data_IF_366458463327
#
_entry.id   IF_366458463327
#
_cell.length_a   1.000
_cell.length_b   1.000
_cell.length_c   1.000
_cell.angle_alpha   90.00
_cell.angle_beta   90.00
_cell.angle_gamma   90.00
#
_symmetry.space_group_name_H-M   'P 1'
#
loop_
_entity.id
_entity.type
_entity.pdbx_description
1 polymer ?
#
# COMPACT_ATOMS: atom_id res chain seq x y z
N UNK A 1 24.98 -39.70 -37.68
CA UNK A 1 25.69 -39.05 -36.06
C UNK A 1 27.08 -38.41 -36.65
N UNK A 2 27.17 -37.28 -36.03
CA UNK A 2 26.55 -36.44 -34.58
C UNK A 2 26.75 -34.90 -35.83
N UNK A 3 25.44 -33.99 -34.62
CA UNK A 3 25.78 -33.69 -33.35
C UNK A 3 24.51 -32.48 -33.09
N UNK A 4 23.37 -32.62 -32.15
CA UNK A 4 22.53 -31.59 -31.67
C UNK A 4 23.37 -31.08 -30.79
N UNK A 5 23.25 -29.43 -30.87
CA UNK A 5 23.69 -28.92 -29.37
C UNK A 5 22.09 -28.25 -29.31
N UNK A 6 21.78 -28.57 -28.37
CA UNK A 6 20.60 -27.67 -27.90
C UNK A 6 21.32 -26.80 -26.84
N UNK A 7 21.49 -25.70 -26.54
CA UNK A 7 21.82 -24.72 -26.25
C UNK A 7 20.36 -25.02 -25.32
N UNK A 8 20.73 -24.92 -23.52
CA UNK A 8 19.68 -24.72 -22.23
C UNK A 8 18.86 -23.80 -22.19
N UNK A 9 18.07 -23.21 -22.66
CA UNK A 9 17.45 -21.44 -22.42
C UNK A 9 17.21 -22.21 -20.91
N UNK A 10 18.19 -21.24 -20.10
CA UNK A 10 17.62 -20.75 -18.58
C UNK A 10 16.33 -20.75 -17.88
N UNK A 11 15.32 -21.34 -17.70
CA UNK A 11 14.11 -20.97 -17.19
C UNK A 11 14.42 -20.28 -15.66
N UNK A 12 15.01 -19.03 -15.67
CA UNK A 12 14.80 -17.60 -15.30
C UNK A 12 13.01 -18.44 -14.70
N UNK A 13 12.79 -18.24 -13.64
CA UNK A 13 11.49 -18.16 -12.94
C UNK A 13 11.31 -16.42 -12.36
N UNK A 14 10.64 -16.22 -13.68
CA UNK A 14 10.13 -14.78 -13.58
C UNK A 14 9.19 -14.95 -12.00
N UNK A 15 9.34 -14.54 -11.01
CA UNK A 15 8.81 -14.19 -10.29
C UNK A 15 7.48 -12.95 -10.55
N UNK A 16 6.43 -13.13 -11.31
CA UNK A 16 5.87 -12.46 -11.41
C UNK A 16 5.96 -11.08 -10.41
N UNK A 17 6.53 -10.09 -9.91
CA UNK A 17 6.02 -9.08 -8.66
C UNK A 17 5.40 -8.40 -9.49
N UNK A 18 3.98 -9.06 -8.59
CA UNK A 18 2.72 -8.04 -8.44
C UNK A 18 3.32 -6.89 -8.95
N UNK A 19 2.52 -6.41 -9.66
CA UNK A 19 2.28 -4.80 -9.99
C UNK A 19 1.92 -3.68 -9.17
N UNK A 20 1.22 -4.42 -7.96
CA UNK A 20 1.21 -3.62 -6.54
C UNK A 20 2.02 -4.12 -5.56
N UNK A 21 3.07 -4.51 -6.03
CA UNK A 21 4.43 -5.26 -4.47
C UNK A 21 5.22 -3.81 -4.57
N UNK A 22 5.16 -2.92 -3.45
CA UNK A 22 5.77 -1.86 -3.59
C UNK A 22 7.41 -2.59 -3.78
N UNK A 23 8.07 -1.75 -4.87
CA UNK A 23 9.67 -1.62 -4.66
C UNK A 23 10.46 -1.89 -3.37
N UNK A 24 11.76 -2.45 -3.19
CA UNK A 24 11.91 -2.56 -1.92
C UNK A 24 12.68 -1.51 -0.64
N UNK A 25 12.74 -0.57 -2.10
CA UNK A 25 13.41 0.91 -1.00
C UNK A 25 12.11 1.43 -0.63
N UNK A 26 10.71 1.62 -1.23
CA UNK A 26 9.67 1.98 -1.14
C UNK A 26 9.01 1.43 0.61
N UNK A 27 8.66 -0.24 0.23
CA UNK A 27 8.48 -1.10 0.94
C UNK A 27 9.22 -0.41 2.73
N UNK A 28 10.50 -0.07 2.47
CA UNK A 28 11.38 -0.29 3.79
C UNK A 28 11.50 1.88 4.30
N UNK A 29 10.90 2.36 3.60
CA UNK A 29 11.16 4.06 3.47
C UNK A 29 9.80 4.52 3.38
N UNK A 30 8.76 3.88 3.50
CA UNK A 30 7.37 4.75 2.98
C UNK A 30 6.72 5.16 4.03
N UNK A 31 7.39 4.75 5.10
CA UNK A 31 6.60 5.20 6.63
C UNK A 31 7.98 6.32 7.22
N UNK A 32 8.77 7.15 6.65
CA UNK A 32 9.69 7.54 6.94
C UNK A 32 9.16 9.07 7.54
N UNK A 33 9.18 9.60 8.92
CA UNK A 33 8.70 10.87 9.54
C UNK A 33 8.14 10.29 10.47
N UNK A 34 7.56 8.80 10.53
CA UNK A 34 6.08 8.65 11.73
C UNK A 34 6.56 8.06 12.89
N UNK A 35 7.23 7.21 12.38
CA UNK A 35 8.26 6.40 13.85
C UNK A 35 9.69 7.36 13.77
N UNK A 36 10.23 7.49 14.91
CA UNK A 36 11.05 8.74 15.38
C UNK A 36 12.71 8.16 15.11
N UNK A 37 13.26 7.60 15.95
CA UNK A 37 14.28 6.29 15.96
C UNK A 37 13.90 4.82 15.86
N UNK A 38 12.55 4.70 15.52
CA UNK A 38 12.30 3.32 15.64
C UNK A 38 12.43 2.60 14.48
N UNK A 39 12.73 1.51 14.37
CA UNK A 39 11.81 0.53 12.94
C UNK A 39 10.09 0.99 13.20
N UNK A 40 9.86 1.08 11.25
CA UNK A 40 8.60 1.46 10.92
C UNK A 40 8.20 0.09 10.92
N UNK A 41 6.78 0.08 10.28
CA UNK A 41 6.73 -0.83 9.61
C UNK A 41 6.50 -1.76 8.09
N UNK A 42 7.26 -2.44 8.02
CA UNK A 42 7.15 -2.71 5.86
C UNK A 42 5.94 -2.43 5.58
N UNK A 43 5.79 -1.50 4.53
CA UNK A 43 4.57 -1.46 3.51
C UNK A 43 4.43 -3.02 2.32
N UNK A 44 3.27 -3.49 2.61
CA UNK A 44 3.12 -5.15 1.87
C UNK A 44 2.61 -4.53 0.66
N UNK A 45 1.57 -3.38 0.67
CA UNK A 45 0.61 -3.33 -0.34
C UNK A 45 0.02 -1.91 -0.28
N UNK A 46 -0.48 -0.94 -1.21
CA UNK A 46 -1.36 0.19 -0.83
C UNK A 46 -2.09 0.28 -2.38
N UNK A 47 -2.79 1.07 -2.41
CA UNK A 47 -4.06 0.47 -3.29
C UNK A 47 -3.50 1.26 -4.47
N UNK A 48 -2.97 2.66 -4.25
CA UNK A 48 -2.47 3.78 -5.22
C UNK A 48 -0.89 3.89 -6.34
N UNK A 49 -0.71 2.35 -5.66
CA UNK A 49 0.77 2.03 -6.27
C UNK A 49 0.87 2.66 -7.68
N UNK A 50 0.01 2.17 -8.47
CA UNK A 50 0.04 2.49 -9.89
C UNK A 50 -0.04 4.14 -10.57
N UNK A 51 -0.93 4.97 -9.64
CA UNK A 51 -1.48 6.70 -9.72
C UNK A 51 0.00 7.06 -9.22
N UNK A 52 0.32 6.75 -7.53
CA UNK A 52 1.06 7.36 -6.98
C UNK A 52 2.61 6.57 -6.87
N UNK A 53 3.03 6.77 -8.08
CA UNK A 53 4.45 5.96 -8.07
C UNK A 53 5.56 6.06 -6.63
N UNK A 54 6.31 5.53 -5.62
CA UNK A 54 7.19 6.11 -5.16
C UNK A 54 8.25 6.41 -5.79
N UNK A 55 8.61 7.63 -5.62
CA UNK A 55 10.09 8.52 -6.29
C UNK A 55 11.21 8.06 -5.37
N UNK A 56 12.30 7.48 -5.97
CA UNK A 56 13.58 6.98 -5.30
C UNK A 56 14.45 8.24 -5.02
N UNK A 57 14.58 8.45 -3.63
CA UNK A 57 15.70 9.13 -3.61
C UNK A 57 16.72 9.40 -4.43
N UNK A 58 16.89 10.21 -5.48
CA UNK A 58 18.67 10.50 -6.12
C UNK A 58 18.84 11.57 -5.57
N UNK A 59 20.62 11.41 -5.72
CA UNK A 59 21.83 12.22 -5.05
C UNK A 59 22.34 11.61 -4.04
N UNK A 60 23.56 12.79 -3.75
CA UNK A 60 24.34 12.74 -2.21
C UNK A 60 23.58 13.02 -0.84
N UNK A 61 22.66 14.11 -1.13
CA UNK A 61 21.56 13.88 -0.15
C UNK A 61 20.27 14.07 -0.24
N UNK A 62 19.83 13.19 -1.02
CA UNK A 62 18.45 12.69 -1.49
C UNK A 62 17.44 13.61 -0.61
N UNK A 63 16.59 14.27 -0.98
CA UNK A 63 15.30 14.91 0.14
C UNK A 63 14.38 13.48 0.22
N UNK A 64 14.44 13.08 1.09
CA UNK A 64 13.52 11.93 1.46
C UNK A 64 11.80 12.36 1.92
N UNK A 65 11.36 11.83 1.26
CA UNK A 65 9.97 11.71 1.39
C UNK A 65 9.56 11.39 2.66
N UNK A 66 9.40 12.45 3.48
CA UNK A 66 8.74 12.38 5.01
C UNK A 66 7.20 12.50 5.12
N UNK A 67 6.56 11.72 5.87
CA UNK A 67 4.96 11.26 6.46
C UNK A 67 4.81 11.69 7.63
N UNK A 68 3.65 12.26 8.22
CA UNK A 68 3.52 12.42 9.15
C UNK A 68 2.02 11.75 9.75
N UNK A 69 1.58 11.46 10.34
CA UNK A 69 0.40 10.48 10.79
C UNK A 69 -0.59 11.89 11.26
N UNK A 70 -1.78 11.77 10.90
CA UNK A 70 -2.64 12.67 11.37
C UNK A 70 -4.25 11.80 11.60
N UNK A 71 -4.43 11.33 12.42
CA UNK A 71 -6.28 11.40 12.99
C UNK A 71 -7.21 11.49 11.89
N UNK A 72 -8.40 10.77 11.55
CA UNK A 72 -8.91 11.02 10.61
C UNK A 72 -10.51 11.99 11.09
N UNK A 73 -9.94 12.98 12.21
CA UNK A 73 -11.06 14.10 12.87
C UNK A 73 -11.75 14.77 11.96
N UNK A 74 -12.90 14.88 11.68
CA UNK A 74 -13.36 15.98 10.53
C UNK A 74 -13.63 15.70 9.04
N UNK A 75 -13.22 14.36 9.04
CA UNK A 75 -13.45 13.63 7.79
C UNK A 75 -14.47 12.36 7.81
N UNK A 76 -15.07 12.50 6.55
CA UNK A 76 -16.61 11.49 6.51
C UNK A 76 -16.43 10.05 6.80
N UNK A 77 -15.13 9.55 6.78
CA UNK A 77 -14.67 8.76 7.08
C UNK A 77 -14.94 8.33 8.61
N UNK A 78 -14.69 9.38 9.62
CA UNK A 78 -14.79 9.15 11.10
C UNK A 78 -16.53 8.90 11.52
N UNK A 79 -17.57 9.76 10.75
CA UNK A 79 -18.81 9.69 10.60
C UNK A 79 -19.20 8.06 10.90
N UNK A 80 -18.81 7.56 9.69
CA UNK A 80 -18.95 6.21 9.19
C UNK A 80 -18.60 5.06 9.86
N UNK A 81 -17.31 5.38 10.07
CA UNK A 81 -16.06 3.79 10.59
C UNK A 81 -16.53 2.92 11.50
N UNK A 82 -17.70 3.26 12.80
CA UNK A 82 -18.40 2.47 13.50
C UNK A 82 -19.41 1.61 12.79
N UNK A 83 -19.72 2.05 11.48
CA UNK A 83 -20.44 1.07 10.33
C UNK A 83 -19.65 0.01 9.89
N UNK A 84 -18.77 0.69 8.79
CA UNK A 84 -17.69 0.03 8.03
C UNK A 84 -16.56 -0.93 8.56
N UNK A 85 -16.10 -0.50 9.84
CA UNK A 85 -15.27 -1.43 10.07
C UNK A 85 -15.54 -2.86 10.87
N UNK A 86 -16.62 -2.76 11.22
CA UNK A 86 -17.37 -4.72 11.36
C UNK A 86 -17.41 -5.50 9.85
N UNK A 87 -17.48 -4.70 9.10
CA UNK A 87 -17.80 -5.09 7.24
C UNK A 87 -16.20 -5.53 6.80
N UNK A 88 -15.50 -4.51 6.89
CA UNK A 88 -14.25 -4.90 6.24
C UNK A 88 -13.45 -5.53 7.35
N UNK A 89 -13.63 -6.03 8.37
CA UNK A 89 -13.54 -6.91 9.37
C UNK A 89 -13.83 -7.97 9.10
N UNK A 90 -15.07 -8.52 8.70
CA UNK A 90 -15.86 -9.74 7.96
C UNK A 90 -15.49 -9.86 6.52
N UNK A 91 -15.14 -9.19 5.60
CA UNK A 91 -14.53 -9.18 4.18
C UNK A 91 -13.26 -9.91 4.72
N UNK A 92 -11.93 -9.27 5.04
CA UNK A 92 -10.76 -9.81 5.20
C UNK A 92 -11.12 -11.36 6.09
N UNK A 93 -11.67 -11.51 7.23
CA UNK A 93 -12.03 -12.71 7.53
C UNK A 93 -12.40 -13.66 7.11
N UNK A 94 -13.01 -13.58 5.52
CA UNK A 94 -13.73 -14.62 4.46
C UNK A 94 -12.92 -14.63 3.71
N UNK A 95 -11.79 -14.04 3.31
CA UNK A 95 -10.73 -14.01 3.04
C UNK A 95 -9.49 -15.34 3.35
N UNK A 96 -9.64 -15.31 4.56
CA UNK A 96 -8.84 -15.85 5.46
C UNK A 96 -7.00 -15.33 5.60
N UNK A 97 -7.41 -13.77 5.42
CA UNK A 97 -6.17 -13.29 5.82
C UNK A 97 -5.57 -12.82 7.55
N UNK A 98 -4.77 -12.76 7.69
CA UNK A 98 -4.09 -13.01 9.25
C UNK A 98 -3.84 -11.52 9.53
N UNK A 99 -4.08 -11.05 10.13
CA UNK A 99 -4.58 -9.73 10.20
C UNK A 99 -4.38 -9.02 12.27
N UNK A 100 -4.51 -7.81 12.65
CA UNK A 100 -3.68 -7.65 13.88
C UNK A 100 -4.87 -6.49 14.57
N UNK A 101 -4.70 -5.33 13.53
CA UNK A 101 -5.78 -3.87 13.47
C UNK A 101 -5.99 -4.03 12.16
N UNK A 102 -7.48 -3.01 12.09
CA UNK A 102 -7.66 -2.05 11.07
C UNK A 102 -7.94 -0.73 11.54
N UNK A 103 -7.52 0.37 11.00
CA UNK A 103 -6.99 1.59 11.65
C UNK A 103 -7.47 2.97 10.72
N UNK A 104 -7.96 3.69 10.91
CA UNK A 104 -8.40 4.81 9.76
C UNK A 104 -7.43 5.97 10.39
N UNK A 105 -6.35 5.48 9.32
CA UNK A 105 -5.50 7.40 9.61
C UNK A 105 -5.52 7.70 8.03
N UNK A 106 -5.09 9.09 8.19
CA UNK A 106 -4.79 10.39 7.17
C UNK A 106 -2.58 10.28 7.42
N UNK A 107 -2.60 10.40 6.27
CA UNK A 107 -0.81 10.30 5.65
C UNK A 107 -0.65 12.33 5.27
N UNK A 108 0.14 12.90 5.40
CA UNK A 108 0.64 13.97 5.47
C UNK A 108 1.91 13.97 4.69
N UNK A 109 1.83 13.86 3.44
CA UNK A 109 3.79 13.61 2.89
C UNK A 109 4.22 15.33 2.86
N UNK A 110 5.49 15.42 3.10
CA UNK A 110 6.13 16.96 3.55
C UNK A 110 7.21 16.39 1.78
N UNK A 111 7.01 17.71 0.57
CA UNK A 111 7.94 17.69 -0.24
C UNK A 111 7.90 17.51 -1.55
N UNK A 112 6.44 17.15 -2.02
CA UNK A 112 5.94 17.03 -3.53
C UNK A 112 4.84 17.86 -4.13
N UNK A 113 4.62 18.69 -5.30
CA UNK A 113 3.71 19.09 -5.27
C UNK A 113 2.32 18.09 -5.60
N UNK A 114 1.08 18.47 -5.69
CA UNK A 114 -0.19 17.69 -5.64
C UNK A 114 -0.33 17.40 -7.07
N UNK A 115 -0.46 15.91 -7.66
CA UNK A 115 -0.87 15.40 -8.60
C UNK A 115 -2.08 15.00 -8.15
N UNK A 116 -3.22 15.47 -8.94
CA UNK A 116 -4.56 14.04 -8.94
C UNK A 116 -4.63 13.92 -10.40
N UNK A 117 -5.06 12.17 -10.16
CA UNK A 117 -5.99 11.38 -10.57
C UNK A 117 -5.90 9.97 -10.46
N UNK A 118 -6.75 9.16 -9.70
CA UNK A 118 -7.46 8.01 -10.04
C UNK A 118 -6.81 6.88 -10.84
N UNK A 119 -5.89 5.78 -9.88
CA UNK A 119 -5.14 4.08 -10.07
C UNK A 119 -6.39 3.49 -9.81
N UNK A 120 -6.34 2.49 -10.29
CA UNK A 120 -7.13 0.87 -10.18
C UNK A 120 -6.57 -0.62 -9.81
N UNK A 121 -7.51 -1.06 -8.87
CA UNK A 121 -7.78 -2.16 -8.98
C UNK A 121 -5.91 -3.25 -8.45
N UNK A 122 -6.77 -3.03 -6.93
CA UNK A 122 -6.19 -3.68 -5.55
C UNK A 122 -6.30 -4.96 -6.08
N UNK A 123 -5.62 -6.14 -4.66
CA UNK A 123 -6.09 -7.41 -4.32
C UNK A 123 -7.84 -7.36 -3.97
N UNK A 124 -8.40 -8.24 -4.80
CA UNK A 124 -9.82 -8.38 -4.48
C UNK A 124 -10.30 -7.85 -3.36
N UNK A 125 -10.24 -8.33 -2.01
CA UNK A 125 -10.37 -7.64 -0.60
C UNK A 125 -10.34 -6.14 -0.45
N UNK A 126 -9.07 -5.61 -0.96
CA UNK A 126 -8.96 -3.94 -0.78
C UNK A 126 -9.96 -3.70 -2.26
N UNK A 127 -9.95 -4.00 -3.37
CA UNK A 127 -10.87 -3.57 -4.25
C UNK A 127 -12.41 -3.31 -3.30
N UNK A 128 -12.72 -4.88 -2.51
CA UNK A 128 -14.54 -4.73 -2.07
C UNK A 128 -14.06 -3.99 -0.86
N UNK A 129 -13.37 -3.62 -0.46
CA UNK A 129 -13.52 -2.44 0.83
C UNK A 129 -13.30 -1.12 0.10
N UNK A 130 -12.57 -0.54 -0.99
CA UNK A 130 -12.89 0.52 -1.76
C UNK A 130 -14.13 0.64 -2.56
N UNK A 131 -14.99 -0.19 -2.62
CA UNK A 131 -16.30 -0.02 -3.26
C UNK A 131 -17.31 0.21 -2.19
N UNK A 132 -16.78 -0.84 -0.86
CA UNK A 132 -18.10 -0.16 0.34
C UNK A 132 -17.85 1.20 0.81
N UNK A 133 -16.96 1.68 0.98
CA UNK A 133 -16.54 2.97 1.20
C UNK A 133 -16.99 4.01 0.63
N UNK A 134 -17.34 3.47 -1.23
CA UNK A 134 -17.67 4.55 -1.77
C UNK A 134 -19.48 4.70 -1.89
N UNK A 135 -19.71 3.26 -1.77
CA UNK A 135 -21.26 3.45 -1.61
C UNK A 135 -21.11 3.86 -0.15
N UNK A 136 -20.60 4.16 0.50
CA UNK A 136 -20.98 4.82 2.08
C UNK A 136 -20.44 6.61 1.72
N UNK A 137 -20.30 6.79 0.20
CA UNK A 137 -19.95 8.03 0.09
C UNK A 137 -18.41 8.79 0.48
N UNK A 138 -17.43 7.67 0.45
CA UNK A 138 -16.28 7.90 0.86
C UNK A 138 -15.12 7.52 -0.21
N UNK A 139 -14.46 8.50 -1.43
CA UNK A 139 -14.23 8.47 -2.34
C UNK A 139 -12.63 8.92 -2.50
N UNK A 140 -12.37 9.69 -1.59
CA UNK A 140 -10.56 9.66 -1.47
C UNK A 140 -10.18 8.94 -0.09
N UNK A 141 -9.62 7.81 -0.96
CA UNK A 141 -9.22 6.50 0.29
C UNK A 141 -7.95 5.53 -0.18
N UNK A 142 -7.26 5.22 0.33
CA UNK A 142 -5.96 4.26 0.46
C UNK A 142 -6.08 3.12 1.22
N UNK A 143 -6.28 1.82 0.43
CA UNK A 143 -5.83 0.55 1.19
C UNK A 143 -4.89 -0.07 1.59
N UNK A 144 -3.91 0.54 2.77
CA UNK A 144 -2.41 -0.14 3.11
C UNK A 144 -2.36 -1.12 3.62
N UNK A 145 -1.47 -2.16 3.64
CA UNK A 145 -1.48 -3.14 4.57
C UNK A 145 0.05 -3.35 4.58
N UNK A 146 0.28 -3.41 6.36
CA UNK A 146 1.93 -3.32 6.09
C UNK A 146 1.96 -4.46 7.14
N UNK A 147 3.50 -4.91 7.44
CA UNK A 147 3.98 -5.92 8.79
C UNK A 147 3.20 -5.75 10.29
N UNK A 148 2.93 -6.59 11.02
CA UNK A 148 2.41 -5.99 11.74
C UNK A 148 3.68 -6.35 12.78
N UNK A 149 3.76 -5.62 14.27
CA UNK A 149 4.80 -5.87 14.94
C UNK A 149 4.27 -6.75 15.66
N UNK A 150 4.85 -8.16 16.18
CA UNK A 150 4.42 -8.88 16.71
C UNK A 150 5.34 -8.90 18.56
#
# INVERSE_FOLDING_TARGET
>A
MPSVASSNLSTGNATTVSQYTPNKSERISYYNGITGDADHPKLVYHSDCLSTPFLEPVGRHPDMLVKSLCGVFNTPLNGIWDTVSPEICDLIKARRISWSSVDPARFYTHGLPEEKEKGSLSPVVSQEILTLLLENGVNDVIVEWHEAFL
#
